data_IF_834178573824
#
_entry.id   IF_834178573824
#
_cell.length_a   1.000
_cell.length_b   1.000
_cell.length_c   1.000
_cell.angle_alpha   90.00
_cell.angle_beta   90.00
_cell.angle_gamma   90.00
#
_symmetry.space_group_name_H-M   'P 1'
#
loop_
_entity.id
_entity.type
_entity.pdbx_description
1 polymer ?
#
# COMPACT_ATOMS: atom_id res chain seq x y z
N UNK A 1 49.95 7.71 -76.35
CA UNK A 1 51.78 7.63 -76.00
C UNK A 1 52.63 6.99 -76.21
N UNK A 2 53.16 7.11 -76.75
CA UNK A 2 54.70 6.15 -77.77
C UNK A 2 55.05 5.58 -76.49
N UNK A 3 54.96 4.47 -75.85
CA UNK A 3 55.66 4.14 -74.62
C UNK A 3 56.76 3.23 -74.93
N UNK A 4 57.78 3.88 -74.80
CA UNK A 4 59.29 3.78 -74.74
C UNK A 4 60.17 3.37 -73.65
N UNK A 5 60.08 1.46 -74.20
CA UNK A 5 61.21 0.98 -73.05
C UNK A 5 62.41 0.99 -73.12
N UNK A 6 62.91 1.04 -72.05
CA UNK A 6 64.27 0.86 -71.54
C UNK A 6 65.07 -0.26 -72.66
N UNK A 7 64.07 -1.52 -73.15
CA UNK A 7 64.37 -2.55 -74.50
C UNK A 7 64.64 -1.27 -75.76
N UNK A 8 63.72 -1.09 -76.05
CA UNK A 8 63.40 -0.07 -77.68
C UNK A 8 64.34 1.43 -77.07
N UNK A 9 64.46 2.02 -76.49
CA UNK A 9 65.99 2.91 -76.74
C UNK A 9 67.38 1.82 -76.45
N UNK A 10 67.67 0.68 -76.15
CA UNK A 10 68.73 -0.25 -76.59
C UNK A 10 68.49 -0.91 -77.11
N UNK A 11 67.33 -1.08 -78.14
CA UNK A 11 67.31 -1.45 -79.67
C UNK A 11 67.66 -0.68 -80.65
N UNK A 12 67.43 0.57 -80.56
CA UNK A 12 67.70 1.47 -81.13
C UNK A 12 69.21 2.08 -81.29
N UNK A 13 70.27 1.68 -80.81
CA UNK A 13 71.41 2.05 -80.72
C UNK A 13 72.25 1.31 -82.01
N UNK A 14 72.84 1.75 -82.54
CA UNK A 14 73.13 1.36 -84.11
C UNK A 14 72.46 1.33 -84.91
N UNK A 15 71.26 1.28 -84.57
CA UNK A 15 70.10 1.88 -85.90
C UNK A 15 69.18 2.60 -86.40
N UNK A 16 70.31 3.70 -86.18
CA UNK A 16 70.36 5.44 -87.05
C UNK A 16 70.57 5.18 -88.34
N UNK A 17 69.86 6.22 -89.25
CA UNK A 17 70.35 6.38 -90.65
C UNK A 17 71.65 7.26 -90.72
N UNK A 18 72.78 6.75 -91.47
CA UNK A 18 73.90 7.68 -91.89
C UNK A 18 73.83 8.87 -92.93
N UNK A 19 73.73 10.34 -91.90
CA UNK A 19 73.71 11.36 -93.12
C UNK A 19 75.00 12.42 -93.40
N UNK A 20 75.18 12.61 -94.20
CA UNK A 20 76.28 13.76 -94.89
C UNK A 20 77.20 14.28 -93.72
N UNK A 21 76.04 15.14 -92.70
CA UNK A 21 76.87 15.49 -91.43
C UNK A 21 75.58 14.76 -90.30
N UNK A 22 75.94 13.84 -89.90
CA UNK A 22 75.22 13.45 -88.80
C UNK A 22 76.14 13.87 -87.24
N UNK A 23 75.62 13.17 -85.96
CA UNK A 23 76.30 12.95 -84.72
C UNK A 23 77.20 12.22 -84.62
N UNK A 24 78.28 12.06 -84.29
CA UNK A 24 79.11 10.82 -83.41
C UNK A 24 77.94 10.09 -83.29
N UNK A 25 78.04 8.39 -83.90
CA UNK A 25 77.62 7.40 -83.50
C UNK A 25 77.99 6.82 -81.91
N UNK A 26 79.07 6.91 -81.79
CA UNK A 26 79.82 6.24 -81.00
C UNK A 26 79.26 6.92 -79.12
N UNK A 27 78.98 8.23 -79.76
CA UNK A 27 78.73 9.56 -78.71
C UNK A 27 77.01 9.28 -78.35
N UNK A 28 76.56 9.28 -79.57
CA UNK A 28 74.89 8.75 -79.80
C UNK A 28 74.53 7.55 -78.94
N UNK A 29 75.35 6.46 -79.55
CA UNK A 29 75.22 4.96 -78.74
C UNK A 29 75.62 5.67 -77.12
N UNK A 30 76.57 5.91 -76.67
CA UNK A 30 76.68 6.11 -75.31
C UNK A 30 75.58 6.93 -74.23
N UNK A 31 75.39 7.98 -75.29
CA UNK A 31 74.09 8.45 -74.43
C UNK A 31 72.88 7.53 -74.52
N UNK A 32 72.68 6.51 -75.45
CA UNK A 32 71.48 6.11 -75.21
C UNK A 32 71.65 4.86 -74.33
N UNK A 33 72.81 4.27 -73.94
CA UNK A 33 72.91 3.07 -72.90
C UNK A 33 72.72 4.39 -71.70
N UNK A 34 73.13 5.68 -71.17
CA UNK A 34 72.84 6.02 -69.96
C UNK A 34 71.17 6.35 -69.82
N UNK A 35 71.10 6.49 -71.23
CA UNK A 35 69.31 6.96 -71.38
C UNK A 35 68.35 5.55 -70.76
N UNK A 36 68.79 4.63 -71.37
CA UNK A 36 68.07 3.29 -71.35
C UNK A 36 68.40 2.88 -69.49
N UNK A 37 69.28 3.20 -69.10
CA UNK A 37 69.89 2.45 -67.50
C UNK A 37 68.29 3.66 -66.76
N UNK A 38 68.78 4.94 -66.91
CA UNK A 38 68.06 5.94 -66.01
C UNK A 38 66.52 5.74 -66.37
N UNK A 39 65.42 5.36 -68.08
CA UNK A 39 64.35 4.81 -68.32
C UNK A 39 64.37 3.87 -67.20
N UNK A 40 65.16 2.73 -67.09
CA UNK A 40 64.90 1.17 -66.08
C UNK A 40 64.60 1.58 -64.70
N UNK A 41 65.26 2.52 -64.38
CA UNK A 41 65.60 3.01 -63.24
C UNK A 41 63.89 3.66 -62.55
N UNK A 42 63.62 4.72 -63.47
CA UNK A 42 62.41 5.56 -63.78
C UNK A 42 61.54 4.36 -63.60
N UNK A 43 61.47 3.31 -64.75
CA UNK A 43 60.13 2.67 -64.23
C UNK A 43 60.14 1.71 -63.67
N UNK A 44 60.64 1.07 -62.60
CA UNK A 44 61.21 0.64 -61.54
C UNK A 44 60.72 1.33 -60.18
N UNK A 45 60.96 2.25 -60.62
CA UNK A 45 60.63 3.52 -59.14
C UNK A 45 59.26 4.15 -59.37
N UNK A 46 58.38 4.01 -60.85
CA UNK A 46 57.54 4.30 -60.90
C UNK A 46 56.41 2.48 -60.39
N UNK A 47 56.81 1.37 -60.73
CA UNK A 47 56.04 0.29 -60.44
C UNK A 47 55.73 0.16 -58.40
N UNK A 48 57.15 0.44 -57.85
CA UNK A 48 57.03 0.62 -56.34
C UNK A 48 55.96 1.60 -56.23
N UNK A 49 56.20 3.25 -56.72
CA UNK A 49 55.39 4.34 -56.15
C UNK A 49 53.73 3.56 -56.11
N UNK A 50 53.59 2.97 -57.88
CA UNK A 50 52.09 2.50 -57.82
C UNK A 50 51.47 1.70 -57.05
N UNK A 51 52.33 0.42 -56.57
CA UNK A 51 52.10 -0.36 -55.49
C UNK A 51 51.89 0.45 -54.11
N UNK A 52 52.70 1.36 -53.59
CA UNK A 52 53.14 1.96 -52.53
C UNK A 52 51.41 2.71 -52.73
N UNK A 53 50.85 3.55 -53.40
CA UNK A 53 49.37 4.45 -53.66
C UNK A 53 48.58 3.11 -53.60
N UNK A 54 48.56 2.27 -54.08
CA UNK A 54 47.66 1.03 -54.20
C UNK A 54 47.40 0.52 -52.40
N UNK A 55 48.13 0.23 -51.73
CA UNK A 55 48.39 -0.15 -50.82
C UNK A 55 48.16 0.78 -49.84
N UNK A 56 48.11 2.07 -49.69
CA UNK A 56 47.53 2.97 -48.67
C UNK A 56 46.07 3.28 -49.24
N UNK A 57 46.17 3.37 -50.90
CA UNK A 57 44.13 3.13 -51.01
C UNK A 57 43.60 2.23 -50.33
N UNK A 58 44.35 0.89 -49.98
CA UNK A 58 43.64 0.13 -49.21
C UNK A 58 43.24 0.08 -47.61
N UNK A 59 44.28 0.71 -47.72
CA UNK A 59 44.33 1.40 -45.55
C UNK A 59 43.26 2.01 -45.43
N UNK A 60 43.11 3.45 -46.95
CA UNK A 60 42.05 4.41 -46.08
C UNK A 60 40.88 3.98 -46.56
N UNK A 61 41.05 3.34 -47.31
CA UNK A 61 39.73 2.48 -47.44
C UNK A 61 39.07 1.58 -46.26
N UNK A 62 39.69 1.11 -45.49
CA UNK A 62 39.49 0.36 -44.64
C UNK A 62 39.37 1.38 -43.60
N UNK A 63 39.85 2.44 -43.25
CA UNK A 63 39.67 2.70 -42.13
C UNK A 63 38.55 3.70 -41.98
N UNK A 64 37.95 4.04 -43.56
CA UNK A 64 36.83 5.00 -43.59
C UNK A 64 35.44 4.07 -43.43
N UNK A 65 35.65 2.76 -43.43
CA UNK A 65 34.87 1.65 -43.63
C UNK A 65 34.41 1.31 -41.83
N UNK A 66 35.81 1.48 -41.38
CA UNK A 66 35.96 1.51 -39.58
C UNK A 66 34.59 2.98 -38.81
N UNK A 67 35.72 3.74 -39.41
CA UNK A 67 34.92 5.12 -38.91
C UNK A 67 34.02 4.94 -39.04
N UNK A 68 33.10 5.15 -40.06
CA UNK A 68 31.39 4.85 -40.15
C UNK A 68 30.90 3.73 -39.55
N UNK A 69 31.55 2.51 -39.52
CA UNK A 69 31.08 1.68 -38.51
C UNK A 69 30.83 2.54 -37.22
N UNK A 70 32.23 2.89 -36.63
CA UNK A 70 31.75 3.84 -35.56
C UNK A 70 30.72 4.78 -34.81
N UNK A 71 30.71 5.31 -36.14
CA UNK A 71 29.77 6.75 -36.32
C UNK A 71 28.18 5.66 -36.61
N UNK A 72 28.04 4.57 -36.58
CA UNK A 72 26.99 4.21 -36.76
C UNK A 72 26.47 3.51 -35.50
N UNK A 73 27.73 2.85 -34.87
CA UNK A 73 27.33 2.52 -33.40
C UNK A 73 27.32 3.60 -32.52
N UNK A 74 28.01 4.60 -32.27
CA UNK A 74 27.91 5.97 -31.77
C UNK A 74 26.19 6.15 -32.12
N UNK A 75 25.45 6.43 -33.20
CA UNK A 75 24.62 6.88 -32.99
C UNK A 75 23.18 6.13 -32.38
N UNK A 76 23.59 4.59 -32.79
CA UNK A 76 23.19 3.54 -32.46
C UNK A 76 23.43 3.26 -30.56
N UNK A 77 23.86 3.64 -30.32
CA UNK A 77 24.12 3.85 -28.56
C UNK A 77 23.97 4.94 -28.16
N UNK A 78 23.56 6.14 -28.91
CA UNK A 78 22.63 7.76 -28.35
C UNK A 78 21.36 7.16 -28.59
N UNK A 79 20.44 5.94 -29.35
CA UNK A 79 19.19 5.67 -29.67
C UNK A 79 19.02 5.07 -28.50
N UNK A 80 19.49 4.14 -28.16
CA UNK A 80 19.37 3.03 -27.22
C UNK A 80 19.41 3.42 -25.95
N UNK A 81 20.38 4.50 -25.43
CA UNK A 81 19.82 5.43 -24.16
C UNK A 81 18.98 6.01 -24.18
N UNK A 82 18.51 6.71 -25.02
CA UNK A 82 17.32 7.48 -24.94
C UNK A 82 15.96 6.57 -24.63
N UNK A 83 15.63 5.89 -25.44
CA UNK A 83 14.81 4.50 -25.74
C UNK A 83 14.74 4.00 -24.12
N UNK A 84 15.89 3.61 -23.08
CA UNK A 84 16.42 2.84 -22.26
C UNK A 84 15.52 3.75 -21.05
N UNK A 85 16.27 5.07 -21.57
CA UNK A 85 15.61 6.46 -20.49
C UNK A 85 13.95 6.72 -20.52
N UNK A 86 13.24 7.00 -21.54
CA UNK A 86 12.26 6.87 -21.80
C UNK A 86 11.27 6.12 -20.90
N UNK A 87 11.56 4.67 -21.78
CA UNK A 87 11.41 3.43 -20.81
C UNK A 87 11.65 3.63 -19.46
N UNK A 88 12.19 3.74 -18.91
CA UNK A 88 12.64 3.89 -17.14
C UNK A 88 11.62 4.96 -16.76
N UNK A 89 11.35 6.11 -17.85
CA UNK A 89 10.41 7.40 -17.16
C UNK A 89 9.26 6.60 -17.45
N UNK A 90 8.68 5.79 -18.26
CA UNK A 90 7.12 5.36 -18.53
C UNK A 90 7.14 4.42 -16.87
N UNK A 91 8.31 3.55 -16.81
CA UNK A 91 7.87 2.71 -15.94
C UNK A 91 8.20 3.26 -14.42
N UNK A 92 8.58 4.33 -13.94
CA UNK A 92 8.90 5.11 -13.06
C UNK A 92 7.67 5.92 -12.80
N UNK A 93 6.60 6.31 -13.64
CA UNK A 93 5.39 6.74 -13.96
C UNK A 93 4.18 6.05 -13.37
N UNK A 94 4.43 4.17 -13.91
CA UNK A 94 3.24 3.67 -13.71
C UNK A 94 3.53 3.20 -12.31
N UNK A 95 4.63 2.86 -11.90
CA UNK A 95 5.18 2.55 -10.80
C UNK A 95 4.96 3.65 -9.01
N UNK A 96 4.53 5.04 -9.56
CA UNK A 96 4.45 5.70 -8.68
C UNK A 96 2.80 5.81 -8.74
N UNK A 97 2.18 5.78 -9.74
CA UNK A 97 0.56 5.80 -9.75
C UNK A 97 0.43 4.62 -9.23
N UNK A 98 0.96 3.59 -9.33
CA UNK A 98 0.32 2.56 -8.78
C UNK A 98 0.82 2.24 -7.19
N UNK A 99 1.62 2.79 -6.81
CA UNK A 99 2.25 3.08 -5.38
C UNK A 99 1.00 3.97 -4.90
N UNK A 100 0.99 5.54 -5.28
CA UNK A 100 -0.32 6.35 -4.97
C UNK A 100 -1.52 5.15 -4.58
N UNK A 101 -2.16 4.88 -5.57
CA UNK A 101 -3.69 4.00 -6.15
C UNK A 101 -3.46 2.68 -4.96
N UNK A 102 -2.28 2.23 -4.29
CA UNK A 102 -2.13 1.28 -3.61
C UNK A 102 -2.43 1.54 -2.26
N UNK A 103 -1.84 2.53 -1.63
CA UNK A 103 -1.62 3.91 -0.37
C UNK A 103 -3.23 4.10 -0.15
N UNK A 104 -3.77 5.02 -0.90
CA UNK A 104 -5.09 5.84 -0.88
C UNK A 104 -6.40 4.21 -0.61
N UNK A 105 -5.67 3.55 -1.57
CA UNK A 105 -6.63 1.68 -0.82
C UNK A 105 -6.81 1.72 0.53
N UNK A 106 -5.22 1.09 0.63
CA UNK A 106 -5.02 1.07 2.22
C UNK A 106 -5.30 2.42 3.34
N UNK A 107 -4.93 3.03 2.82
CA UNK A 107 -5.68 4.06 3.83
C UNK A 107 -7.60 4.31 4.01
N UNK A 108 -8.08 3.87 2.61
CA UNK A 108 -9.89 3.88 2.93
C UNK A 108 -9.86 2.59 3.44
N UNK A 109 -9.17 1.68 3.40
CA UNK A 109 -9.87 0.39 4.04
C UNK A 109 -8.98 0.56 5.56
N UNK A 110 -8.02 1.18 6.27
CA UNK A 110 -8.02 1.58 7.49
C UNK A 110 -8.78 2.85 7.96
N UNK A 111 -9.42 3.58 7.21
CA UNK A 111 -10.29 4.78 8.04
C UNK A 111 -11.94 3.92 8.42
N UNK A 112 -12.15 3.09 7.11
CA UNK A 112 -13.35 1.99 6.84
C UNK A 112 -13.25 1.02 8.33
N UNK A 113 -12.09 0.75 8.43
CA UNK A 113 -11.90 -0.07 9.90
C UNK A 113 -12.21 0.78 10.75
N UNK A 114 -11.63 1.93 11.35
CA UNK A 114 -11.28 2.38 12.46
C UNK A 114 -12.91 3.25 12.45
N UNK A 115 -13.74 3.61 10.95
CA UNK A 115 -14.59 3.98 11.71
C UNK A 115 -16.11 3.11 12.03
N UNK A 116 -15.70 1.57 11.66
CA UNK A 116 -16.86 0.56 12.13
C UNK A 116 -16.49 0.10 13.62
N UNK A 117 -15.17 0.23 13.69
CA UNK A 117 -14.66 -0.11 15.54
C UNK A 117 -15.11 1.08 16.36
N UNK A 118 -15.45 2.03 15.59
CA UNK A 118 -15.73 3.33 16.59
C UNK A 118 -17.03 2.95 16.58
N UNK A 119 -17.77 2.89 15.79
CA UNK A 119 -19.19 2.58 15.87
C UNK A 119 -19.67 1.43 16.72
N UNK A 120 -18.95 0.41 16.58
CA UNK A 120 -18.98 -0.88 17.32
C UNK A 120 -18.61 -0.40 19.04
N UNK A 121 -17.77 0.25 19.08
CA UNK A 121 -17.57 0.85 20.30
C UNK A 121 -18.55 2.01 21.03
N UNK A 122 -19.12 2.99 20.73
CA UNK A 122 -20.59 4.04 20.77
C UNK A 122 -21.47 2.23 21.25
N UNK A 123 -21.60 1.77 19.86
CA UNK A 123 -22.98 0.76 20.07
C UNK A 123 -22.82 0.08 21.37
N UNK A 124 -21.62 -0.38 21.69
CA UNK A 124 -21.54 -0.69 22.81
C UNK A 124 -21.67 0.21 24.46
N UNK A 125 -21.12 1.50 24.11
CA UNK A 125 -21.69 2.20 25.30
C UNK A 125 -22.76 2.43 25.48
N UNK A 126 -23.76 2.90 24.34
CA UNK A 126 -25.09 2.77 24.67
C UNK A 126 -25.47 1.98 24.95
N UNK A 127 -25.58 0.55 24.75
CA UNK A 127 -26.13 -0.58 25.44
C UNK A 127 -25.86 -0.49 26.97
N UNK A 128 -24.71 -0.53 27.29
CA UNK A 128 -24.47 -0.25 28.75
C UNK A 128 -25.26 1.07 30.01
N UNK A 129 -24.84 1.72 29.11
CA UNK A 129 -25.74 3.03 29.07
C UNK A 129 -27.36 3.14 29.46
N UNK A 130 -27.72 2.49 28.63
CA UNK A 130 -29.28 1.88 28.73
C UNK A 130 -29.56 0.64 29.80
N UNK A 131 -28.90 -0.22 30.29
CA UNK A 131 -28.43 -1.09 30.89
C UNK A 131 -28.48 -0.72 32.68
N UNK A 132 -27.95 0.23 32.00
CA UNK A 132 -27.43 0.71 33.54
C UNK A 132 -28.55 1.92 34.32
N UNK A 133 -29.86 2.71 33.34
CA UNK A 133 -30.61 3.23 33.21
C UNK A 133 -31.94 2.37 33.88
N UNK A 134 -31.94 1.34 33.18
CA UNK A 134 -33.19 0.53 33.54
C UNK A 134 -32.69 0.00 34.81
N UNK A 135 -31.60 -0.61 35.08
CA UNK A 135 -31.53 -0.97 36.72
C UNK A 135 -31.52 0.25 37.36
N UNK A 136 -30.80 1.04 37.55
CA UNK A 136 -31.68 2.17 38.08
C UNK A 136 -32.77 2.38 38.33
N UNK A 137 -33.87 2.65 37.24
CA UNK A 137 -35.14 2.90 37.43
C UNK A 137 -35.96 1.89 37.97
N UNK A 138 -35.36 0.01 38.05
CA UNK A 138 -35.76 -0.64 38.51
C UNK A 138 -35.69 -0.62 40.03
N UNK A 139 -34.24 0.13 40.35
CA UNK A 139 -33.92 -0.16 42.13
C UNK A 139 -34.67 1.17 42.37
N UNK A 140 -34.59 2.20 42.03
CA UNK A 140 -35.85 3.40 42.32
C UNK A 140 -37.36 2.91 42.42
N UNK A 141 -37.91 1.94 41.65
CA UNK A 141 -39.43 1.68 41.46
C UNK A 141 -39.17 0.54 42.94
N UNK A 142 -38.20 -0.42 43.54
CA UNK A 142 -38.04 -1.09 44.65
C UNK A 142 -37.54 -0.25 46.05
N UNK A 143 -37.33 0.54 45.84
CA UNK A 143 -37.50 2.25 46.63
C UNK A 143 -38.37 2.63 47.11
N UNK A 144 -39.37 2.99 46.15
CA UNK A 144 -40.73 3.62 46.75
C UNK A 144 -41.69 2.55 47.31
N UNK A 145 -41.62 1.30 46.48
CA UNK A 145 -42.70 0.44 47.10
C UNK A 145 -42.04 -0.22 48.72
N UNK A 146 -40.93 0.00 48.70
CA UNK A 146 -40.63 -0.01 50.33
C UNK A 146 -40.83 0.84 51.08
N UNK A 147 -40.63 2.38 50.59
CA UNK A 147 -41.06 3.46 51.53
C UNK A 147 -42.95 3.37 51.30
N UNK A 148 -43.58 2.82 50.37
CA UNK A 148 -44.74 2.90 50.47
C UNK A 148 -45.44 1.71 51.72
N UNK A 149 -44.47 0.92 51.49
CA UNK A 149 -44.81 -0.88 52.85
C UNK A 149 -44.54 0.03 54.33
N UNK A 150 -43.42 0.62 54.24
CA UNK A 150 -43.09 1.33 55.56
C UNK A 150 -43.91 1.83 55.93
N UNK A 151 -44.77 3.22 55.16
CA UNK A 151 -45.43 4.18 55.48
C UNK A 151 -47.07 3.22 55.73
N UNK A 152 -47.34 2.49 55.29
CA UNK A 152 -48.53 1.61 55.38
C UNK A 152 -48.35 1.18 56.61
N UNK A 153 -47.20 0.38 56.98
CA UNK A 153 -47.06 -0.43 58.64
C UNK A 153 -47.07 0.97 59.70
N UNK A 154 -46.22 1.90 59.83
CA UNK A 154 -46.28 2.99 60.64
C UNK A 154 -47.95 3.43 60.49
N UNK A 155 -48.54 3.69 59.80
CA UNK A 155 -50.15 4.30 60.00
C UNK A 155 -50.88 3.05 60.69
N UNK A 156 -50.76 1.76 60.19
CA UNK A 156 -51.49 0.63 60.56
C UNK A 156 -50.58 0.57 62.33
N UNK A 157 -49.80 0.65 62.60
CA UNK A 157 -48.64 0.57 63.84
C UNK A 157 -49.32 1.97 64.75
N UNK A 158 -49.40 2.91 64.26
CA UNK A 158 -50.06 4.24 64.73
C UNK A 158 -51.68 4.08 65.44
N UNK A 159 -52.09 3.65 64.53
CA UNK A 159 -54.16 3.11 64.88
C UNK A 159 -53.97 1.98 65.33
N UNK A 160 -53.09 0.83 65.87
CA UNK A 160 -52.76 0.06 66.82
C UNK A 160 -52.57 0.63 68.29
N UNK A 161 -51.94 1.23 67.96
CA UNK A 161 -50.96 2.08 69.61
C UNK A 161 -52.40 3.05 70.17
N UNK A 162 -53.05 3.87 69.13
CA UNK A 162 -54.37 4.54 69.51
C UNK A 162 -55.58 3.81 69.80
N UNK A 163 -55.25 2.67 69.35
CA UNK A 163 -56.73 1.77 69.73
C UNK A 163 -56.41 1.40 71.21
N UNK A 164 -55.25 0.50 71.34
CA UNK A 164 -54.67 0.34 72.91
C UNK A 164 -54.64 1.15 74.02
N UNK A 165 -54.14 2.34 73.76
CA UNK A 165 -54.27 3.29 74.39
C UNK A 165 -55.80 4.25 74.91
N UNK A 166 -56.97 3.68 74.25
CA UNK A 166 -58.10 4.45 74.41
C UNK A 166 -58.71 2.96 75.10
N UNK A 167 -58.14 1.73 74.90
CA UNK A 167 -58.73 0.58 75.64
C UNK A 167 -58.43 0.53 76.95
N UNK A 168 -57.21 0.77 77.45
CA UNK A 168 -56.57 1.29 78.63
C UNK A 168 -57.38 2.70 79.38
N UNK A 169 -57.19 3.63 78.46
CA UNK A 169 -58.16 4.90 79.20
C UNK A 169 -59.58 4.30 79.53
N UNK A 170 -59.96 3.65 78.88
CA UNK A 170 -61.37 2.61 79.20
C UNK A 170 -61.86 2.21 80.56
N UNK A 171 -60.56 1.34 80.69
CA UNK A 171 -60.48 0.67 81.92
C UNK A 171 -59.94 1.18 82.98
N UNK A 172 -58.88 2.70 83.03
CA UNK A 172 -58.74 3.28 83.73
C UNK A 172 -59.54 4.54 84.52
N UNK A 173 -60.68 4.43 83.47
CA UNK A 173 -62.24 5.56 83.29
C UNK A 173 -62.71 4.57 84.21
N UNK A 174 -63.01 3.24 84.83
CA UNK A 174 -64.12 2.59 84.87
C UNK A 174 -63.75 3.02 86.75
N UNK A 175 -65.13 2.97 87.19
CA UNK A 175 -65.38 3.19 88.99
C UNK A 175 -64.64 1.40 89.41
N UNK A 176 -64.28 2.37 90.49
CA UNK A 176 -63.98 0.42 91.05
C UNK A 176 -64.49 -0.11 91.86
N UNK A 177 -64.60 -1.49 91.23
CA UNK A 177 -66.21 -1.98 91.97
C UNK A 177 -66.62 -1.98 93.42
N UNK A 178 -67.57 -1.48 94.11
CA UNK A 178 -68.24 -1.57 95.04
C UNK A 178 -68.45 -3.14 95.80
N UNK A 179 -67.24 -3.10 96.76
CA UNK A 179 -67.34 -4.29 97.23
C UNK A 179 -68.05 -4.62 98.67
N UNK A 180 -68.84 -3.95 98.50
CA UNK A 180 -70.29 -3.98 99.52
C UNK A 180 -71.42 -4.78 99.18
N UNK A 181 -71.67 -4.82 97.92
CA UNK A 181 -73.09 -5.58 97.02
C UNK A 181 -73.47 -7.29 97.27
N UNK A 182 -72.57 -8.01 97.88
CA UNK A 182 -72.90 -9.57 98.09
C UNK A 182 -73.48 -9.71 99.26
N UNK A 183 -75.05 -9.89 98.81
CA UNK A 183 -75.67 -10.39 100.01
C UNK A 183 -76.51 -12.08 99.73
N UNK A 184 -75.84 -13.06 100.20
CA UNK A 184 -76.52 -13.68 99.93
C UNK A 184 -78.18 -14.77 99.56
N UNK A 185 -78.67 -14.94 98.61
CA UNK A 185 -80.17 -15.21 99.23
C UNK A 185 -80.42 -16.27 100.13
N UNK A 186 -81.48 -16.82 100.84
CA UNK A 186 -81.29 -18.02 101.21
C UNK A 186 -82.79 -19.33 100.26
N UNK A 187 -82.06 -20.50 100.44
CA UNK A 187 -83.19 -21.43 99.36
C UNK A 187 -84.30 -21.80 100.54
N UNK A 188 -85.18 -22.33 99.62
CA UNK A 188 -86.28 -22.98 99.87
C UNK A 188 -86.41 -24.07 98.66
N UNK A 189 -87.30 -25.14 98.79
CA UNK A 189 -87.31 -26.42 97.73
C UNK A 189 -89.10 -26.78 97.42
N UNK A 190 -88.98 -27.33 95.91
CA UNK A 190 -89.75 -27.28 95.56
C UNK A 190 -90.14 -28.88 94.92
N UNK A 191 -90.73 -29.88 95.10
CA UNK A 191 -91.11 -31.46 94.43
C UNK A 191 -92.11 -31.48 93.82
N UNK A 192 -92.24 -32.62 93.07
CA UNK A 192 -93.00 -32.52 91.53
C UNK A 192 -94.03 -32.88 91.51
N UNK A 193 -94.38 -33.60 90.33
CA UNK A 193 -95.45 -34.72 89.71
C UNK A 193 -95.21 -35.39 88.89
N UNK A 194 -95.70 -36.73 88.42
CA UNK A 194 -95.32 -37.75 87.83
C UNK A 194 -96.77 -38.25 86.71
N UNK A 195 -97.15 -38.90 86.13
CA UNK A 195 -96.00 -39.54 85.22
C UNK A 195 -96.44 -39.80 83.81
N UNK A 196 -96.28 -39.73 82.95
CA UNK A 196 -95.60 -41.51 82.71
C UNK A 196 -94.96 -42.11 81.19
N UNK A 197 -95.18 -43.33 81.31
CA UNK A 197 -94.48 -44.54 80.29
C UNK A 197 -95.49 -44.66 79.06
N UNK A 198 -95.20 -44.85 77.93
CA UNK A 198 -94.71 -46.33 77.36
C UNK A 198 -94.43 -45.85 75.89
N UNK A 199 -93.39 -47.14 75.10
CA UNK A 199 -93.04 -46.96 74.08
C UNK A 199 -93.70 -47.84 72.73
N UNK A 200 -92.79 -47.60 71.46
CA UNK A 200 -92.83 -48.43 71.02
C UNK A 200 -91.32 -48.14 70.13
#
# INVERSE_FOLDING_TARGET
MIDLTPLDVRKKRGDFGKGLRGYDPHEVDTFLELVAERLEALVKENVQLRERAERLQEQVTQLEGRERAVQEALVTAQALREDTRRQAEQEADLLLREAEARAERTRAEALAAAERTRAEAQAAIDRVMAEAERLLAERAGLLEDLERERSRFLKAFRSLVERELHAVETEEARPAPDVHAFALPSARPVIPPVAEVVPA
#
